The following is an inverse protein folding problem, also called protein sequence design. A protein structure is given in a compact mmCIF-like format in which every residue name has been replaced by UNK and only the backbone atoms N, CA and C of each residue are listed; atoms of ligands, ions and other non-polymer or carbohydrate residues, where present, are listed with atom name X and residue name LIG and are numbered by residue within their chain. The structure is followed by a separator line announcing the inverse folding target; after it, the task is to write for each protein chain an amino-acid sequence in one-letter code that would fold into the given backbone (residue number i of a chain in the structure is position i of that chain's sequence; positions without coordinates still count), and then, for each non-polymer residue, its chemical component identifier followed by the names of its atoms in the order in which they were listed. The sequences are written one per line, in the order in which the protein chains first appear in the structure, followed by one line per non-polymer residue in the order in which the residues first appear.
data_IF_620634664355
#
_entry.id   IF_620634664355
#
_cell.length_a   1.000
_cell.length_b   1.000
_cell.length_c   1.000
_cell.angle_alpha   90.00
_cell.angle_beta   90.00
_cell.angle_gamma   90.00
#
_symmetry.space_group_name_H-M   'P 1'
#
loop_
_entity.id
_entity.type
_entity.pdbx_description
1 polymer ?
#
# COMPACT_ATOMS: atom_id res chain seq x y z
N UNK A 1 0.39 11.40 2.94
CA UNK A 1 1.70 10.93 3.08
C UNK A 1 2.29 10.01 2.11
N UNK A 2 3.44 9.86 1.66
CA UNK A 2 3.68 8.91 0.74
C UNK A 2 4.39 7.68 1.47
N UNK A 3 3.67 7.08 0.54
CA UNK A 3 4.24 5.29 1.48
C UNK A 3 4.43 4.08 0.37
N UNK A 4 5.48 3.41 0.40
CA UNK A 4 6.30 2.27 -0.15
C UNK A 4 5.49 1.06 0.33
N UNK A 5 4.41 0.30 -0.23
CA UNK A 5 4.07 -1.06 0.07
C UNK A 5 5.52 -2.38 -0.80
N UNK A 6 5.89 -3.49 0.55
CA UNK A 6 6.36 -4.10 0.20
C UNK A 6 5.66 -5.54 0.12
N UNK A 7 5.59 -6.07 -0.73
CA UNK A 7 4.44 -6.89 -1.37
C UNK A 7 3.05 -6.78 -2.00
N UNK A 8 2.66 -7.76 -2.82
CA UNK A 8 0.83 -7.04 -3.09
C UNK A 8 0.16 -8.75 -2.73
N UNK A 9 0.05 -9.41 -1.56
CA UNK A 9 -0.62 -10.06 -1.35
C UNK A 9 -1.66 -10.19 -1.20
N UNK A 10 -2.45 -10.91 -0.23
CA UNK A 10 -3.87 -10.30 0.75
C UNK A 10 -3.59 -8.81 1.62
N UNK A 11 -2.82 -9.53 2.20
CA UNK A 11 -2.30 -8.55 3.29
C UNK A 11 -1.80 -6.75 2.43
N UNK A 12 -1.27 -6.60 1.48
CA UNK A 12 -0.75 -5.74 0.95
C UNK A 12 -1.98 -5.37 -0.11
N UNK A 13 -2.88 -5.75 -0.19
CA UNK A 13 -4.44 -5.34 -0.87
C UNK A 13 -4.87 -4.25 0.25
N UNK A 14 -5.01 -5.25 2.08
CA UNK A 14 -5.80 -4.45 2.50
C UNK A 14 -4.80 -3.62 3.29
N UNK A 15 -3.29 -3.25 3.30
CA UNK A 15 -2.99 -2.35 3.76
C UNK A 15 -3.09 -0.74 2.48
N UNK A 16 -3.19 -1.26 1.27
CA UNK A 16 -3.30 -0.62 0.52
C UNK A 16 -4.50 0.60 0.57
N UNK A 17 -5.62 -0.45 0.83
CA UNK A 17 -7.37 -0.13 1.09
C UNK A 17 -6.93 1.17 2.50
N UNK A 18 -6.35 0.52 3.34
CA UNK A 18 -6.80 1.68 4.68
C UNK A 18 -5.69 2.61 4.21
N UNK A 19 -4.72 2.94 3.49
CA UNK A 19 -3.86 3.99 3.04
C UNK A 19 -4.40 4.98 2.77
N UNK A 20 -5.39 4.15 1.63
CA UNK A 20 -6.37 5.33 0.75
C UNK A 20 -7.27 6.27 1.53
N UNK A 21 -8.16 5.09 2.57
CA UNK A 21 -8.73 5.56 3.71
C UNK A 21 -8.67 6.60 4.50
N UNK A 22 -7.24 6.63 4.98
CA UNK A 22 -6.23 7.76 5.81
C UNK A 22 -5.73 8.47 5.06
N UNK A 23 -6.03 8.78 3.71
CA UNK A 23 -5.32 10.34 2.75
C UNK A 23 -3.99 9.83 2.49
N UNK A 24 -3.37 8.33 2.41
CA UNK A 24 -1.95 8.38 2.35
C UNK A 24 -1.98 8.15 0.73
N UNK A 25 -0.96 8.51 0.07
CA UNK A 25 -0.36 8.10 -1.36
C UNK A 25 0.13 6.99 -1.61
N UNK A 26 0.04 5.94 -1.88
CA UNK A 26 1.10 4.73 -2.45
C UNK A 26 1.45 5.01 -3.52
N UNK A 27 2.97 4.87 -3.55
CA UNK A 27 4.45 5.33 -4.36
C UNK A 27 4.58 4.26 -5.42
N UNK A 28 4.62 3.62 -4.57
CA UNK A 28 5.10 2.16 -5.33
C UNK A 28 4.72 0.93 -4.50
N UNK A 29 5.06 -0.32 -5.23
CA UNK A 29 4.75 -1.38 -4.66
C UNK A 29 5.87 -2.16 -4.98
N UNK A 30 6.70 -3.22 -4.64
CA UNK A 30 7.52 -3.62 -4.51
C UNK A 30 7.46 -5.11 -4.27
N UNK A 31 7.67 -6.29 -5.32
CA UNK A 31 7.22 -7.54 -4.73
C UNK A 31 8.35 -8.41 -6.09
N UNK A 32 8.46 -9.75 -5.19
CA UNK A 32 10.05 -10.78 -5.74
C UNK A 32 9.04 -11.65 -6.77
#
# INVERSE_FOLDING_TARGET
MKILLIGHGKMGQAIEEFAIQRGHSLVATVDV
#
